data_IF_320664309525
#
_entry.id   IF_320664309525
#
_cell.length_a   1.000
_cell.length_b   1.000
_cell.length_c   1.000
_cell.angle_alpha   90.00
_cell.angle_beta   90.00
_cell.angle_gamma   90.00
#
_symmetry.space_group_name_H-M   'P 1'
#
loop_
_entity.id
_entity.type
_entity.pdbx_description
1 polymer ?
#
# COMPACT_ATOMS: atom_id res chain seq x y z
N UNK A 1 -7.74 -14.11 10.20
CA UNK A 1 -7.44 -13.30 10.46
C UNK A 1 -8.16 -12.33 10.72
N UNK A 2 -7.11 -11.38 11.26
CA UNK A 2 -7.64 -10.57 12.15
C UNK A 2 -6.48 -9.32 11.73
N UNK A 3 -7.26 -7.74 13.01
CA UNK A 3 -6.39 -7.08 12.72
C UNK A 3 -4.99 -6.96 13.06
N UNK A 4 -4.21 -6.30 12.53
CA UNK A 4 -2.81 -6.31 13.14
C UNK A 4 -2.43 -6.04 14.72
N UNK A 5 -1.65 -6.84 14.74
CA UNK A 5 -1.53 -6.60 16.60
C UNK A 5 -0.86 -4.78 16.90
N UNK A 6 0.08 -4.56 16.00
CA UNK A 6 0.44 -3.52 15.84
C UNK A 6 -0.24 -2.13 15.42
N UNK A 7 -0.49 -1.08 16.42
CA UNK A 7 -1.60 -0.39 16.10
C UNK A 7 -0.81 0.25 14.94
N UNK A 8 0.57 1.09 14.58
CA UNK A 8 1.17 1.25 13.77
C UNK A 8 0.80 0.74 12.27
N UNK A 9 0.67 -0.75 12.41
CA UNK A 9 0.23 -1.79 11.42
C UNK A 9 -1.38 -1.73 11.17
N UNK A 10 -2.20 -1.65 12.17
CA UNK A 10 -3.62 -1.21 12.03
C UNK A 10 -3.71 0.61 11.10
N UNK A 11 -2.58 1.55 12.03
CA UNK A 11 -2.89 2.71 10.89
C UNK A 11 -2.50 2.51 9.23
N UNK A 12 -1.98 1.89 9.03
CA UNK A 12 -1.75 1.63 7.54
C UNK A 12 -2.48 0.61 6.77
N UNK A 13 -2.82 -0.14 7.62
CA UNK A 13 -4.57 -0.72 6.80
C UNK A 13 -5.61 0.15 6.68
N UNK A 14 -5.86 1.47 7.90
CA UNK A 14 -6.52 1.91 7.54
C UNK A 14 -6.65 2.93 6.65
N UNK A 15 -5.19 3.50 6.29
CA UNK A 15 -4.80 4.54 5.43
C UNK A 15 -5.42 3.90 4.11
N UNK A 16 -4.63 2.40 3.70
CA UNK A 16 -4.81 1.70 2.40
C UNK A 16 -6.37 1.38 1.98
N UNK A 17 -7.38 1.23 3.23
CA UNK A 17 -8.43 0.89 2.63
C UNK A 17 -9.23 2.61 2.30
N UNK A 18 -8.71 3.54 3.23
CA UNK A 18 -9.39 4.65 2.85
C UNK A 18 -9.14 5.46 1.40
N UNK A 19 -7.79 5.06 1.36
CA UNK A 19 -7.06 5.48 -0.07
C UNK A 19 -7.99 4.66 -1.30
N UNK A 20 -8.06 3.93 -0.93
CA UNK A 20 -8.99 2.72 -1.81
C UNK A 20 -9.93 3.33 -2.63
N UNK A 21 -10.64 4.07 -1.65
CA UNK A 21 -12.57 4.49 -1.85
C UNK A 21 -11.91 5.38 -2.90
N UNK A 22 -11.03 6.52 -3.34
CA UNK A 22 -10.61 7.34 -4.13
C UNK A 22 -10.28 6.90 -5.10
N UNK A 23 -10.22 5.23 -5.78
CA UNK A 23 -9.75 5.25 -7.00
C UNK A 23 -10.75 5.34 -8.15
N UNK A 24 -10.16 5.71 -9.37
CA UNK A 24 -10.58 6.08 -10.35
C UNK A 24 -10.36 5.38 -11.56
N UNK A 25 -11.38 4.66 -12.24
CA UNK A 25 -12.54 4.84 -12.65
C UNK A 25 -13.75 4.35 -11.46
N UNK A 26 -13.13 3.73 -10.69
CA UNK A 26 -13.82 2.90 -9.79
C UNK A 26 -13.19 2.69 -8.19
N UNK A 27 -13.48 2.19 -7.35
CA UNK A 27 -12.43 1.48 -5.86
C UNK A 27 -12.04 0.63 -6.78
N UNK A 28 -10.75 0.24 -6.58
CA UNK A 28 -9.85 -0.90 -7.05
C UNK A 28 -8.66 -1.32 -5.77
N UNK A 29 -7.77 -0.36 -5.99
CA UNK A 29 -6.69 -0.82 -5.45
C UNK A 29 -6.28 0.16 -4.25
N UNK A 30 -5.92 -0.17 -2.84
CA UNK A 30 -5.60 0.51 -2.11
C UNK A 30 -4.30 0.59 -1.50
N UNK A 31 -2.97 1.07 -1.09
CA UNK A 31 -1.94 0.81 -0.60
C UNK A 31 -1.26 1.86 0.16
N UNK A 32 -0.58 1.71 1.19
CA UNK A 32 -0.02 2.57 2.15
C UNK A 32 1.09 1.73 2.33
N UNK A 33 2.25 2.72 3.15
CA UNK A 33 3.10 2.50 3.64
C UNK A 33 3.96 3.59 4.71
N UNK A 34 4.53 2.84 5.59
CA UNK A 34 5.54 3.42 6.08
C UNK A 34 6.62 3.81 6.33
N UNK A 35 7.79 4.49 5.91
CA UNK A 35 8.90 4.35 5.83
C UNK A 35 9.59 4.58 7.67
N UNK A 36 10.76 4.84 7.56
CA UNK A 36 11.89 4.97 8.62
C UNK A 36 12.04 5.85 9.66
N UNK A 37 10.97 6.87 9.10
CA UNK A 37 11.28 7.89 9.61
C UNK A 37 10.10 8.09 10.33
N UNK A 38 9.16 7.28 10.11
CA UNK A 38 7.61 6.70 10.74
C UNK A 38 6.33 7.73 10.16
N UNK A 39 6.63 8.00 8.86
CA UNK A 39 6.07 9.06 8.16
C UNK A 39 4.85 8.14 7.13
N UNK A 40 3.65 7.77 6.53
CA UNK A 40 2.93 7.36 5.88
C UNK A 40 2.47 7.84 4.70
N UNK A 41 2.34 6.73 3.47
CA UNK A 41 1.90 7.48 2.35
C UNK A 41 0.73 6.44 1.29
N UNK A 42 0.53 6.83 1.39
CA UNK A 42 -1.27 6.18 0.53
C UNK A 42 -1.40 6.75 -0.93
N UNK A 43 -2.05 5.73 -1.46
CA UNK A 43 -2.44 6.17 -2.88
C UNK A 43 -3.44 4.89 -3.34
N UNK A 44 -4.66 5.12 -3.80
CA UNK A 44 -5.47 4.53 -4.66
C UNK A 44 -4.95 4.16 -6.04
N UNK A 45 -5.16 3.01 -7.09
CA UNK A 45 -5.29 2.81 -8.33
C UNK A 45 -5.86 3.87 -9.04
N UNK A 46 -4.92 4.03 -10.13
CA UNK A 46 -5.40 5.16 -11.40
C UNK A 46 -5.70 4.05 -12.40
N UNK A 47 -6.93 4.26 -12.83
CA UNK A 47 -7.45 3.51 -14.63
C UNK A 47 -6.88 4.96 -15.47
N UNK A 48 -6.35 4.11 -16.81
CA UNK A 48 -6.16 5.39 -17.77
C UNK A 48 -6.24 4.74 -19.27
N UNK A 49 -7.02 4.86 -20.28
CA UNK A 49 -6.61 4.23 -21.24
C UNK A 49 -5.62 4.40 -21.95
N UNK A 50 -4.29 5.43 -21.61
CA UNK A 50 -3.44 5.35 -21.95
C UNK A 50 -2.07 4.27 -21.12
N UNK A 51 -1.95 3.18 -20.46
CA UNK A 51 -1.40 2.54 -19.98
C UNK A 51 -0.26 3.21 -19.46
N UNK A 52 0.82 4.25 -20.24
CA UNK A 52 1.76 4.80 -19.16
C UNK A 52 1.28 5.47 -18.60
N UNK A 53 0.00 5.84 -18.37
CA UNK A 53 -0.31 6.91 -17.18
C UNK A 53 -1.36 6.39 -16.21
N UNK A 54 -1.73 5.23 -16.65
CA UNK A 54 -2.23 4.04 -15.00
C UNK A 54 -1.75 3.84 -14.46
N UNK A 55 -1.76 3.56 -13.06
CA UNK A 55 -0.90 3.46 -12.02
C UNK A 55 -1.83 2.70 -10.89
N UNK A 56 -1.24 1.60 -10.50
CA UNK A 56 -1.43 0.85 -9.52
C UNK A 56 -1.17 1.95 -8.30
N UNK A 57 -2.12 1.32 -7.19
CA UNK A 57 -2.21 1.51 -5.94
C UNK A 57 -0.44 1.76 -5.16
N UNK A 58 0.04 0.49 -5.49
CA UNK A 58 1.50 0.23 -4.87
C UNK A 58 2.66 1.20 -5.71
N UNK A 59 2.48 1.30 -7.13
CA UNK A 59 3.49 2.40 -7.55
C UNK A 59 3.23 3.81 -7.07
N UNK A 60 2.01 3.95 -7.08
CA UNK A 60 1.51 5.71 -6.51
C UNK A 60 2.12 5.90 -5.43
N UNK A 61 1.88 5.04 -4.30
CA UNK A 61 2.69 5.12 -2.92
C UNK A 61 3.96 5.15 -2.54
N UNK A 62 4.64 4.45 -3.60
CA UNK A 62 6.00 4.15 -3.88
C UNK A 62 6.40 5.54 -4.36
N UNK A 63 5.56 5.63 -5.34
CA UNK A 63 6.19 6.87 -6.14
C UNK A 63 6.10 8.85 -5.14
N UNK A 64 4.99 8.47 -4.42
CA UNK A 64 5.00 9.44 -3.32
C UNK A 64 5.78 9.65 -2.19
N UNK A 65 6.62 8.25 -1.59
CA UNK A 65 7.45 8.25 -0.23
C UNK A 65 8.75 8.65 -0.50
N UNK A 66 9.38 8.06 -2.05
CA UNK A 66 10.18 8.38 -2.90
C UNK A 66 10.39 9.71 -3.21
N UNK A 67 9.47 10.17 -3.82
CA UNK A 67 9.47 11.67 -4.26
C UNK A 67 9.54 13.07 -2.86
N UNK A 68 9.38 12.27 -1.69
CA UNK A 68 9.01 12.75 -1.03
C UNK A 68 10.66 12.88 0.25
N UNK A 69 11.63 12.15 -0.47
CA UNK A 69 12.64 11.58 0.47
C UNK A 69 13.20 10.31 0.93
N UNK A 70 12.28 9.34 1.16
CA UNK A 70 11.68 7.99 1.67
C UNK A 70 13.39 7.45 0.64
N UNK A 71 13.91 6.32 1.67
CA UNK A 71 14.52 5.74 1.26
C UNK A 71 14.44 4.25 1.61
N UNK A 72 13.99 3.95 2.69
CA UNK A 72 13.89 2.68 3.18
C UNK A 72 12.14 2.72 4.09
N UNK A 73 11.80 1.22 4.08
CA UNK A 73 10.51 1.23 4.73
C UNK A 73 10.26 0.44 5.50
N UNK A 74 9.73 0.34 6.18
CA UNK A 74 9.17 -0.40 7.83
C UNK A 74 8.47 -1.42 7.22
N UNK A 75 7.30 -1.51 6.92
CA UNK A 75 5.90 -1.86 6.75
C UNK A 75 5.08 -0.59 5.19
N UNK A 76 4.27 -1.51 4.43
CA UNK A 76 3.23 -1.65 3.55
C UNK A 76 2.02 -2.54 4.13
N UNK A 77 1.08 -2.13 3.26
CA UNK A 77 -0.31 -2.60 3.88
C UNK A 77 -0.71 -2.66 2.28
N UNK A 78 -1.53 -3.62 1.76
CA UNK A 78 -2.21 -3.37 0.95
C UNK A 78 -3.36 -4.01 0.62
N UNK A 79 -4.62 -2.95 0.21
CA UNK A 79 -5.93 -3.37 0.24
C UNK A 79 -6.21 -4.02 -1.28
N UNK A 80 -6.34 -5.06 -1.86
CA UNK A 80 -7.18 -5.81 -2.80
C UNK A 80 -6.20 -5.77 -3.75
N UNK A 81 -4.46 -5.39 -3.47
CA UNK A 81 -3.72 -5.28 -4.29
C UNK A 81 -2.67 -6.74 -4.54
N UNK A 82 -2.13 -6.65 -5.04
CA UNK A 82 -1.03 -7.95 -5.35
C UNK A 82 0.61 -7.40 -5.15
N UNK A 83 1.24 -8.23 -4.27
CA UNK A 83 2.90 -8.04 -3.77
C UNK A 83 3.84 -8.27 -4.68
N UNK A 84 3.45 -8.64 -5.76
CA UNK A 84 4.39 -8.83 -6.84
C UNK A 84 5.57 -8.07 -7.30
N UNK A 85 5.29 -6.50 -7.33
CA UNK A 85 6.23 -5.88 -7.79
C UNK A 85 7.17 -5.18 -6.03
N UNK A 86 6.40 -5.90 -4.85
CA UNK A 86 7.38 -5.48 -4.12
C UNK A 86 8.54 -6.27 -4.02
N UNK A 87 8.98 -7.48 -4.21
CA UNK A 87 9.86 -7.89 -4.60
C UNK A 87 11.42 -7.37 -4.46
N UNK A 88 11.30 -6.63 -5.78
CA UNK A 88 12.49 -5.55 -6.45
C UNK A 88 12.37 -4.72 -5.22
N UNK A 89 11.68 -4.13 -4.30
CA UNK A 89 11.70 -2.71 -4.28
C UNK A 89 11.76 -2.69 -2.57
N UNK A 90 11.71 -3.61 -1.86
CA UNK A 90 11.70 -3.70 -0.65
C UNK A 90 11.83 -4.91 0.21
N UNK A 91 13.17 -5.56 -0.34
CA UNK A 91 13.40 -6.69 0.17
C UNK A 91 13.84 -6.94 1.97
N UNK A 92 12.71 -7.62 2.29
CA UNK A 92 12.72 -8.01 3.72
C UNK A 92 11.69 -7.10 4.43
N UNK A 93 10.97 -6.16 3.69
CA UNK A 93 9.93 -5.44 4.39
C UNK A 93 8.31 -6.16 4.91
N UNK A 94 8.16 -5.76 6.01
CA UNK A 94 6.64 -6.70 6.16
C UNK A 94 5.53 -6.09 5.32
N UNK A 95 4.89 -6.86 4.63
CA UNK A 95 3.73 -6.57 4.20
C UNK A 95 2.21 -6.98 4.03
N UNK A 96 1.44 -6.16 5.07
CA UNK A 96 -0.03 -6.56 5.46
C UNK A 96 -0.79 -6.83 4.18
N UNK A 97 -1.50 -7.92 3.96
CA UNK A 97 -2.37 -7.70 2.66
C UNK A 97 -3.94 -7.66 3.28
N UNK A 98 -4.64 -7.14 2.85
CA UNK A 98 -5.90 -6.95 3.47
C UNK A 98 -6.97 -7.21 2.46
N UNK A 99 -8.34 -7.40 3.17
CA UNK A 99 -9.41 -7.20 2.03
C UNK A 99 -10.06 -5.68 2.10
N UNK A 100 -11.18 -5.22 1.31
CA UNK A 100 -11.52 -3.85 1.59
C UNK A 100 -12.47 -3.06 2.97
N UNK A 101 -12.53 -4.70 3.44
CA UNK A 101 -13.51 -4.19 5.13
C UNK A 101 -12.26 -3.96 6.36
N UNK A 102 -10.64 -4.34 5.72
CA UNK A 102 -9.81 -4.04 6.68
C UNK A 102 -9.12 -5.76 7.22
N UNK A 103 -9.62 -6.44 6.84
CA UNK A 103 -9.36 -7.92 7.84
C UNK A 103 -8.06 -8.08 6.87
N UNK A 104 -7.00 -8.74 7.61
CA UNK A 104 -5.67 -8.79 7.60
C UNK A 104 -5.95 -10.28 7.20
N UNK A 105 -5.61 -10.86 5.71
CA UNK A 105 -5.82 -12.12 5.34
C UNK A 105 -4.53 -13.09 5.19
N UNK A 106 -3.66 -12.24 4.99
CA UNK A 106 -1.95 -12.56 5.35
C UNK A 106 -1.20 -11.73 5.28
N UNK A 107 0.17 -11.91 6.23
CA UNK A 107 1.51 -11.04 5.61
C UNK A 107 2.33 -11.82 5.12
N UNK A 108 3.20 -11.17 4.88
CA UNK A 108 4.44 -11.80 3.69
C UNK A 108 5.69 -10.59 4.14
N UNK A 109 6.84 -11.24 3.97
CA UNK A 109 8.27 -10.37 3.81
C UNK A 109 8.31 -10.73 2.67
N UNK A 110 9.32 -9.48 2.11
CA UNK A 110 9.55 -9.80 0.90
C UNK A 110 10.77 -9.66 0.32
#
# INVERSE_FOLDING_TARGET
>A
VSAPADPEDAKIVTLARTARTRGYPAPDEGAALRDDTGRTYAAASVGHRDPALATSALRGALAAAVSSGARRFEAFALVAATPALLAELAVGTPVLLATPDGTVVATDVV
#
